data_IF_571731247197
#
_entry.id   IF_571731247197
#
_cell.length_a   1.000
_cell.length_b   1.000
_cell.length_c   1.000
_cell.angle_alpha   90.00
_cell.angle_beta   90.00
_cell.angle_gamma   90.00
#
_symmetry.space_group_name_H-M   'P 1'
#
loop_
_entity.id
_entity.type
_entity.pdbx_description
1 polymer ?
#
# COMPACT_ATOMS: atom_id res chain seq x y z
N UNK A 1 8.00 -38.75 -21.50
CA UNK A 1 7.91 -37.43 -20.64
C UNK A 1 8.09 -36.83 -22.17
N UNK A 2 7.77 -35.74 -22.28
CA UNK A 2 7.17 -34.50 -23.53
C UNK A 2 8.69 -33.86 -23.37
N UNK A 3 9.62 -34.14 -23.95
CA UNK A 3 11.09 -32.88 -23.93
C UNK A 3 10.47 -31.83 -24.19
N UNK A 4 9.33 -31.26 -23.68
CA UNK A 4 9.29 -29.90 -23.92
C UNK A 4 9.43 -28.68 -23.08
N UNK A 5 10.97 -28.43 -23.93
CA UNK A 5 11.53 -27.43 -22.73
C UNK A 5 11.24 -25.95 -22.76
N UNK A 6 10.42 -25.63 -24.13
CA UNK A 6 10.49 -24.33 -24.48
C UNK A 6 9.76 -23.35 -23.12
N UNK A 7 9.97 -22.45 -23.14
CA UNK A 7 9.12 -21.44 -22.10
C UNK A 7 8.99 -20.51 -22.48
N UNK A 8 7.76 -20.35 -22.58
CA UNK A 8 7.21 -18.92 -23.09
C UNK A 8 6.22 -17.97 -21.91
N UNK A 9 6.05 -17.03 -21.55
CA UNK A 9 5.14 -15.85 -21.13
C UNK A 9 4.66 -14.86 -21.56
N UNK A 10 3.43 -14.53 -20.95
CA UNK A 10 3.03 -13.24 -21.41
C UNK A 10 3.38 -11.93 -20.92
N UNK A 11 3.59 -11.01 -22.23
CA UNK A 11 3.82 -9.78 -21.54
C UNK A 11 2.55 -8.92 -21.07
N UNK A 12 2.16 -8.03 -20.83
CA UNK A 12 1.33 -7.02 -20.49
C UNK A 12 1.44 -5.51 -20.44
N UNK A 13 1.43 -4.69 -21.30
CA UNK A 13 1.63 -3.67 -21.13
C UNK A 13 0.43 -2.79 -20.43
N UNK A 14 1.00 -1.65 -19.87
CA UNK A 14 -0.20 -1.03 -18.94
C UNK A 14 -1.88 -0.50 -19.51
N UNK A 15 -1.81 -0.35 -20.83
CA UNK A 15 -2.99 -0.82 -21.66
C UNK A 15 -3.60 -2.13 -21.69
N UNK A 16 -2.81 -2.93 -21.69
CA UNK A 16 -3.15 -4.42 -21.60
C UNK A 16 -3.91 -4.81 -19.91
N UNK A 17 -2.93 -3.99 -19.23
CA UNK A 17 -3.31 -4.00 -17.61
C UNK A 17 -5.00 -3.84 -17.45
N UNK A 18 -4.88 -2.59 -18.14
CA UNK A 18 -6.51 -1.38 -17.88
C UNK A 18 -7.75 -2.60 -18.95
N UNK A 19 -7.49 -3.29 -19.72
CA UNK A 19 -8.02 -4.12 -20.25
C UNK A 19 -8.70 -5.85 -19.10
N UNK A 20 -7.30 -6.16 -18.85
CA UNK A 20 -7.66 -7.05 -17.86
C UNK A 20 -7.90 -6.88 -16.42
N UNK A 21 -8.36 -5.46 -16.39
CA UNK A 21 -9.14 -4.59 -14.98
C UNK A 21 -8.36 -4.52 -13.99
N UNK A 22 -7.42 -3.95 -14.10
CA UNK A 22 -6.43 -3.69 -12.56
C UNK A 22 -6.48 -2.64 -12.24
N UNK A 23 -7.59 -1.58 -12.71
CA UNK A 23 -8.59 -0.76 -12.15
C UNK A 23 -10.17 -1.08 -11.12
N UNK A 24 -10.34 -2.50 -11.44
CA UNK A 24 -11.44 -2.85 -10.44
C UNK A 24 -10.79 -3.07 -8.80
N UNK A 25 -11.46 -1.79 -8.38
CA UNK A 25 -11.26 -1.48 -6.90
C UNK A 25 -11.71 -2.48 -6.09
N UNK A 26 -13.05 -2.63 -6.48
CA UNK A 26 -13.91 -3.74 -5.42
C UNK A 26 -13.13 -5.23 -5.58
N UNK A 27 -12.78 -5.60 -6.92
CA UNK A 27 -12.37 -6.75 -7.07
C UNK A 27 -11.03 -6.88 -6.31
N UNK A 28 -10.07 -5.81 -6.62
CA UNK A 28 -9.12 -5.45 -5.85
C UNK A 28 -8.87 -5.88 -3.74
N UNK A 29 -10.09 -4.97 -3.47
CA UNK A 29 -10.07 -4.92 -2.30
C UNK A 29 -10.61 -6.34 -1.80
N UNK A 30 -10.95 -7.28 -2.72
CA UNK A 30 -11.57 -8.62 -2.04
C UNK A 30 -10.34 -9.12 -2.01
N UNK A 31 -9.14 -9.26 -3.63
CA UNK A 31 -8.29 -10.03 -3.70
C UNK A 31 -6.95 -9.70 -2.09
N UNK A 32 -7.44 -8.30 -1.48
CA UNK A 32 -6.05 -8.03 -0.58
C UNK A 32 -6.70 -8.76 0.47
N UNK A 33 -8.12 -8.71 0.82
CA UNK A 33 -9.04 -9.12 2.12
C UNK A 33 -8.48 -11.11 2.12
N UNK A 34 -8.72 -11.46 1.18
CA UNK A 34 -8.07 -12.90 0.81
C UNK A 34 -6.67 -13.56 1.52
N UNK A 35 -6.02 -12.33 0.62
CA UNK A 35 -4.73 -12.40 0.86
C UNK A 35 -4.34 -12.42 2.35
N UNK A 36 -4.70 -10.70 3.00
CA UNK A 36 -4.51 -11.27 4.14
C UNK A 36 -5.03 -12.18 5.47
N UNK A 37 -6.07 -13.01 4.67
CA UNK A 37 -6.57 -14.19 5.45
C UNK A 37 -5.03 -15.11 5.38
N UNK A 38 -4.64 -15.13 4.10
CA UNK A 38 -3.37 -15.96 3.65
C UNK A 38 -2.21 -15.51 4.61
N UNK A 39 -2.34 -14.46 4.79
CA UNK A 39 -1.10 -14.20 5.78
C UNK A 39 -0.96 -14.42 7.25
N UNK A 40 -2.63 -14.52 7.95
CA UNK A 40 -2.94 -14.72 9.09
C UNK A 40 -2.76 -16.60 9.17
N UNK A 41 -2.84 -17.31 8.04
CA UNK A 41 -2.79 -18.72 8.24
C UNK A 41 -1.10 -19.02 7.87
N UNK A 42 -0.32 -17.90 7.43
CA UNK A 42 0.98 -18.20 7.35
C UNK A 42 1.57 -18.68 6.08
N UNK A 43 0.28 -19.13 5.50
CA UNK A 43 0.43 -19.48 3.80
C UNK A 43 1.03 -18.36 2.53
N UNK A 44 2.45 -18.11 3.31
CA UNK A 44 2.90 -17.13 2.16
C UNK A 44 4.60 -16.88 2.92
N UNK A 45 5.28 -16.13 1.61
CA UNK A 45 6.77 -15.74 1.64
C UNK A 45 6.66 -14.28 1.57
N UNK A 46 7.38 -13.73 2.22
CA UNK A 46 8.27 -12.50 1.55
C UNK A 46 9.90 -12.82 2.26
N UNK A 47 10.43 -11.53 1.70
CA UNK A 47 12.25 -11.47 1.63
C UNK A 47 12.54 -11.64 3.18
N UNK A 48 13.95 -11.32 2.89
CA UNK A 48 14.38 -11.23 4.64
C UNK A 48 14.66 -12.30 5.46
N UNK A 49 15.02 -12.12 6.84
CA UNK A 49 15.34 -13.48 7.55
C UNK A 49 14.32 -14.11 8.55
N UNK A 50 13.17 -13.13 8.39
CA UNK A 50 11.42 -13.54 9.19
C UNK A 50 10.65 -13.84 8.61
N UNK A 51 11.26 -13.54 6.96
CA UNK A 51 10.15 -13.89 5.99
C UNK A 51 9.13 -12.87 5.49
N UNK A 52 9.22 -12.21 6.17
CA UNK A 52 8.62 -10.55 6.22
C UNK A 52 8.70 -9.23 5.97
N UNK A 53 10.39 -9.52 5.49
CA UNK A 53 10.82 -8.12 4.85
C UNK A 53 9.98 -7.67 3.53
N UNK A 54 10.02 -6.45 3.70
CA UNK A 54 9.82 -4.99 2.39
C UNK A 54 10.21 -5.67 1.08
N UNK A 55 11.17 -6.15 0.95
CA UNK A 55 12.31 -6.33 0.26
C UNK A 55 13.84 -5.78 0.24
N UNK A 56 14.33 -5.70 -0.81
CA UNK A 56 15.98 -5.49 -0.96
C UNK A 56 16.36 -3.64 -1.69
N UNK A 57 16.56 -3.47 -1.29
CA UNK A 57 17.02 -1.50 -2.18
C UNK A 57 18.27 -1.31 -2.53
N UNK A 58 18.77 -1.07 -3.52
CA UNK A 58 19.88 -0.01 -4.19
C UNK A 58 19.53 1.00 -3.98
N UNK A 59 20.76 1.98 -2.83
CA UNK A 59 20.30 2.98 -2.84
C UNK A 59 22.09 3.86 -3.03
N UNK A 60 21.81 5.17 -2.94
CA UNK A 60 23.47 5.93 -3.10
C UNK A 60 23.78 6.72 -1.97
N UNK A 61 25.28 6.99 -2.05
CA UNK A 61 25.77 7.43 -1.29
C UNK A 61 26.00 9.40 -1.66
N UNK A 62 25.42 10.16 -0.59
CA UNK A 62 25.40 11.55 -0.87
C UNK A 62 26.25 12.35 -1.72
N UNK A 63 27.47 11.57 -1.16
CA UNK A 63 28.96 12.03 -1.87
C UNK A 63 29.75 10.98 -2.02
N UNK A 64 29.72 10.59 -3.55
CA UNK A 64 30.36 9.19 -4.19
C UNK A 64 31.51 9.54 -4.09
N UNK A 65 32.57 8.70 -3.73
CA UNK A 65 33.94 8.73 -4.35
C UNK A 65 34.21 8.50 -5.43
N UNK A 66 33.76 7.37 -6.05
CA UNK A 66 33.84 7.09 -7.80
C UNK A 66 33.10 8.06 -8.88
N UNK A 67 33.49 8.75 -9.99
CA UNK A 67 33.16 10.16 -10.59
C UNK A 67 31.51 9.64 -10.86
N UNK A 68 31.40 8.07 -11.66
CA UNK A 68 30.41 7.46 -12.13
C UNK A 68 29.26 7.31 -11.03
N UNK A 69 29.30 6.93 -10.15
CA UNK A 69 28.61 6.17 -8.99
C UNK A 69 27.84 7.75 -8.73
N UNK A 70 26.13 6.85 -9.07
CA UNK A 70 24.90 7.99 -8.72
C UNK A 70 25.03 8.67 -7.33
N UNK A 71 24.50 10.22 -7.53
CA UNK A 71 24.81 10.69 -5.92
C UNK A 71 23.37 10.10 -5.48
N UNK A 72 23.36 10.13 -4.49
CA UNK A 72 21.81 10.47 -3.38
C UNK A 72 21.20 11.74 -3.81
N UNK A 73 19.65 11.16 -4.23
CA UNK A 73 18.73 12.34 -3.94
C UNK A 73 17.45 11.94 -3.10
N UNK A 74 16.84 12.92 -2.76
CA UNK A 74 15.33 12.45 -2.41
C UNK A 74 14.94 11.30 -3.03
N UNK A 75 14.33 9.70 -2.58
CA UNK A 75 13.39 8.66 -3.43
C UNK A 75 14.45 8.16 -4.42
N UNK A 76 15.57 8.56 -4.67
CA UNK A 76 16.11 7.92 -5.59
C UNK A 76 16.80 6.63 -5.13
N UNK A 77 16.03 5.31 -5.93
CA UNK A 77 16.38 3.93 -5.20
C UNK A 77 15.99 2.90 -6.48
N UNK A 78 16.87 2.06 -6.52
CA UNK A 78 15.62 0.72 -7.35
C UNK A 78 15.51 -0.53 -6.02
N UNK A 79 14.41 -0.92 -6.10
CA UNK A 79 13.91 -2.02 -5.14
C UNK A 79 13.72 -2.98 -5.94
N UNK A 80 13.58 -3.95 -5.43
CA UNK A 80 13.20 -5.49 -5.81
C UNK A 80 12.44 -5.72 -3.88
N UNK A 81 11.46 -6.50 -4.46
CA UNK A 81 9.81 -6.62 -3.50
C UNK A 81 9.27 -8.05 -4.01
N UNK A 82 10.26 -9.13 -3.80
CA UNK A 82 9.79 -10.86 -4.11
C UNK A 82 8.50 -11.19 -2.73
N UNK A 83 7.93 -11.80 -3.55
CA UNK A 83 6.88 -12.83 -2.48
C UNK A 83 6.27 -13.97 -3.09
N UNK A 84 6.07 -15.00 -2.60
CA UNK A 84 5.16 -16.05 -2.46
C UNK A 84 4.05 -15.71 -1.82
N UNK A 85 2.79 -16.52 -2.03
CA UNK A 85 1.26 -16.22 -2.06
C UNK A 85 0.40 -17.65 -2.32
N UNK A 86 0.37 -18.27 -1.07
CA UNK A 86 -0.48 -19.46 -1.24
C UNK A 86 -1.84 -19.59 -1.74
N UNK A 87 -2.26 -20.57 -0.81
CA UNK A 87 -3.94 -20.87 -1.21
C UNK A 87 -4.48 -20.83 -3.00
N UNK A 88 -5.31 -20.43 -3.49
CA UNK A 88 -5.41 -20.14 -4.56
C UNK A 88 -4.93 -19.51 -5.69
N UNK A 89 -3.64 -18.98 -4.98
CA UNK A 89 -2.72 -18.07 -5.95
C UNK A 89 -1.56 -19.02 -6.03
N UNK A 90 -1.03 -19.54 -5.31
CA UNK A 90 0.09 -20.37 -5.77
C UNK A 90 1.41 -20.43 -6.57
N UNK A 91 1.14 -18.52 -6.31
CA UNK A 91 2.49 -17.85 -7.14
C UNK A 91 3.63 -17.74 -6.43
N UNK A 92 4.36 -17.02 -7.11
CA UNK A 92 6.15 -16.36 -6.50
C UNK A 92 5.89 -15.15 -7.23
N UNK A 93 6.36 -13.91 -6.87
CA UNK A 93 6.82 -13.41 -7.83
C UNK A 93 7.35 -12.04 -7.52
N UNK A 94 8.16 -11.23 -8.40
CA UNK A 94 8.73 -9.74 -7.81
C UNK A 94 8.49 -8.78 -8.75
N UNK A 95 8.19 -7.59 -7.77
CA UNK A 95 7.84 -6.40 -8.50
C UNK A 95 9.41 -5.66 -8.44
N UNK A 96 9.86 -4.98 -9.14
CA UNK A 96 11.23 -4.22 -9.47
C UNK A 96 11.19 -2.90 -9.79
N UNK A 97 11.32 -2.13 -9.13
CA UNK A 97 10.98 -0.66 -9.67
C UNK A 97 12.17 0.17 -10.12
N UNK A 98 12.67 1.33 -10.07
CA UNK A 98 13.06 2.45 -9.91
C UNK A 98 12.31 3.70 -9.36
N UNK A 99 12.55 4.33 -8.74
CA UNK A 99 12.30 5.56 -8.16
C UNK A 99 13.03 6.96 -7.77
N UNK A 100 12.68 8.38 -8.38
CA UNK A 100 13.44 9.36 -8.43
C UNK A 100 12.24 10.48 -8.69
N UNK A 101 12.38 11.21 -7.57
CA UNK A 101 11.28 12.52 -7.75
C UNK A 101 11.56 13.48 -8.79
N UNK A 102 13.27 13.35 -9.67
CA UNK A 102 13.41 14.37 -10.57
C UNK A 102 12.70 13.97 -12.08
N UNK A 103 11.91 12.50 -11.83
CA UNK A 103 11.36 12.06 -13.22
C UNK A 103 10.54 12.95 -13.46
N UNK A 104 9.76 13.33 -12.48
CA UNK A 104 8.43 14.83 -12.46
C UNK A 104 8.90 16.16 -13.58
N UNK A 105 10.59 16.40 -13.33
CA UNK A 105 10.72 17.64 -14.43
C UNK A 105 11.05 17.17 -15.71
N UNK A 106 11.17 15.70 -16.14
CA UNK A 106 11.09 14.85 -17.14
C UNK A 106 9.60 14.92 -18.10
N UNK A 107 8.48 14.58 -17.09
CA UNK A 107 7.12 14.22 -17.19
C UNK A 107 7.21 12.67 -17.25
N UNK A 108 7.84 12.16 -16.68
CA UNK A 108 7.93 11.09 -15.78
C UNK A 108 7.12 10.85 -14.76
N UNK A 109 6.29 9.91 -14.49
CA UNK A 109 5.84 8.72 -13.07
C UNK A 109 7.06 8.81 -12.02
N UNK A 110 7.12 9.56 -10.86
CA UNK A 110 8.13 9.59 -9.94
C UNK A 110 8.62 8.07 -9.76
N UNK A 111 8.25 6.91 -10.01
CA UNK A 111 8.31 5.97 -10.06
C UNK A 111 8.15 5.02 -10.95
N UNK A 112 8.77 3.96 -11.80
CA UNK A 112 8.31 3.00 -12.92
C UNK A 112 8.85 1.52 -12.47
N UNK A 113 7.77 0.76 -12.85
CA UNK A 113 7.43 -0.41 -12.25
C UNK A 113 7.46 -1.29 -12.69
N UNK A 114 7.91 -2.91 -12.40
CA UNK A 114 7.24 -3.78 -13.50
C UNK A 114 7.03 -5.05 -12.67
N UNK A 115 6.51 -5.87 -13.00
CA UNK A 115 6.25 -7.47 -11.51
C UNK A 115 6.27 -8.61 -12.90
N UNK A 116 7.17 -9.27 -12.53
CA UNK A 116 7.29 -10.72 -13.51
C UNK A 116 6.46 -11.56 -12.04
N UNK A 117 5.90 -12.05 -12.52
CA UNK A 117 4.93 -13.75 -12.20
C UNK A 117 5.59 -15.23 -12.80
N UNK A 118 5.49 -15.97 -11.64
CA UNK A 118 6.49 -17.08 -11.83
C UNK A 118 5.44 -18.03 -11.28
N UNK A 119 5.49 -19.29 -12.33
CA UNK A 119 5.23 -20.73 -11.85
C UNK A 119 5.95 -21.23 -10.64
N UNK A 120 5.49 -21.39 -9.65
CA UNK A 120 5.87 -21.83 -8.51
C UNK A 120 6.70 -23.07 -8.31
N UNK A 121 6.71 -23.84 -9.51
CA UNK A 121 7.01 -25.31 -9.11
C UNK A 121 8.72 -25.68 -10.36
N UNK A 122 8.21 -24.84 -11.33
CA UNK A 122 9.59 -24.44 -11.93
C UNK A 122 10.29 -23.75 -12.20
N UNK A 123 9.92 -22.07 -11.42
CA UNK A 123 10.68 -20.92 -11.25
C UNK A 123 10.24 -20.12 -12.53
N UNK A 124 9.61 -20.86 -13.39
CA UNK A 124 9.30 -20.11 -14.82
C UNK A 124 8.56 -19.46 -15.01
N UNK A 125 9.22 -17.65 -15.58
CA UNK A 125 8.44 -16.79 -16.05
C UNK A 125 6.95 -17.42 -16.46
N UNK A 126 5.80 -16.95 -15.92
CA UNK A 126 4.60 -17.27 -16.37
C UNK A 126 3.40 -15.73 -17.14
N UNK A 127 3.87 -14.83 -16.39
CA UNK A 127 4.19 -13.39 -17.38
C UNK A 127 4.83 -11.76 -16.47
N UNK A 128 4.76 -11.22 -17.62
CA UNK A 128 6.09 -9.88 -17.05
C UNK A 128 4.93 -8.74 -17.84
N UNK A 129 4.95 -7.41 -16.43
CA UNK A 129 3.54 -6.49 -17.02
C UNK A 129 4.42 -5.57 -16.39
N UNK A 130 3.47 -4.30 -16.89
CA UNK A 130 3.30 -2.80 -16.46
C UNK A 130 3.02 -2.99 -14.56
N UNK A 131 3.55 -2.42 -13.97
CA UNK A 131 2.97 -2.68 -12.16
C UNK A 131 2.32 -1.09 -12.07
N UNK A 132 3.02 0.29 -12.03
CA UNK A 132 2.30 1.62 -11.97
C UNK A 132 0.92 1.52 -11.44
N UNK A 133 -0.14 0.91 -12.39
CA UNK A 133 -1.64 0.91 -11.81
C UNK A 133 -1.99 -0.62 -11.21
N UNK A 134 -0.91 -1.48 -11.04
CA UNK A 134 -1.11 -2.59 -10.40
C UNK A 134 -0.85 -2.44 -8.39
N UNK A 135 0.63 -1.36 -8.76
CA UNK A 135 1.28 -0.76 -7.39
C UNK A 135 0.10 -0.01 -6.61
N UNK A 136 -0.24 0.66 -8.05
CA UNK A 136 -1.52 1.54 -7.05
C UNK A 136 -2.12 1.24 -6.41
N UNK A 137 -3.35 0.48 -7.19
CA UNK A 137 -4.84 -0.04 -6.76
C UNK A 137 -4.72 -1.45 -5.70
N UNK A 138 -3.64 -1.82 -5.66
CA UNK A 138 -3.43 -2.63 -4.45
C UNK A 138 -2.88 -1.87 -3.20
N UNK A 139 -2.28 -0.91 -3.31
CA UNK A 139 -1.99 -0.46 -1.93
C UNK A 139 -2.86 0.44 -1.90
N UNK A 140 -4.07 1.27 -2.62
CA UNK A 140 -5.15 1.45 -2.45
C UNK A 140 -6.37 1.21 -1.45
N UNK A 141 -6.08 -0.72 -1.87
CA UNK A 141 -7.29 -1.26 -1.60
C UNK A 141 -6.57 -2.10 0.04
N UNK A 142 -5.77 -1.53 0.62
CA UNK A 142 -5.48 -1.89 2.34
C UNK A 142 -6.58 -1.18 2.88
N UNK A 143 -6.49 -0.20 3.14
CA UNK A 143 -7.24 1.10 3.36
C UNK A 143 -8.62 0.56 3.08
N UNK A 144 -9.18 0.31 2.42
CA UNK A 144 -10.77 -0.20 1.69
C UNK A 144 -10.71 -1.74 2.67
N UNK A 145 -9.83 -2.45 2.92
CA UNK A 145 -10.00 -3.64 3.41
C UNK A 145 -10.18 -3.38 4.85
N UNK A 146 -9.51 -1.98 5.84
CA UNK A 146 -9.29 -1.59 7.18
C UNK A 146 -10.92 -1.02 7.06
N UNK A 147 -11.31 -0.40 5.93
CA UNK A 147 -12.50 0.53 6.24
C UNK A 147 -13.73 -0.72 6.74
N UNK A 148 -13.78 -1.21 5.54
CA UNK A 148 -14.33 -2.45 5.42
C UNK A 148 -14.96 -3.47 6.97
N UNK A 149 -13.95 -3.63 7.64
CA UNK A 149 -13.74 -4.21 9.35
C UNK A 149 -13.95 -2.94 10.35
N UNK A 150 -13.33 -2.02 9.84
CA UNK A 150 -12.90 -1.39 11.27
C UNK A 150 -13.85 0.54 11.13
N UNK A 151 -13.87 0.90 10.08
CA UNK A 151 -15.55 1.85 9.92
C UNK A 151 -15.95 1.62 10.44
N UNK A 152 -16.97 2.46 10.95
CA UNK A 152 -18.55 2.52 11.13
C UNK A 152 -19.47 2.25 9.65
N UNK A 153 -20.32 2.12 10.11
CA UNK A 153 -21.12 1.19 9.00
C UNK A 153 -22.04 2.61 8.64
N UNK A 154 -22.34 3.29 9.52
CA UNK A 154 -22.93 4.67 8.37
C UNK A 154 -21.71 5.86 8.28
N UNK A 155 -20.38 6.01 8.32
CA UNK A 155 -19.39 7.11 7.81
C UNK A 155 -20.04 7.02 6.59
N UNK A 156 -19.98 8.69 6.29
CA UNK A 156 -20.42 9.32 5.55
C UNK A 156 -19.23 10.69 5.40
N UNK A 157 -18.31 10.92 5.65
CA UNK A 157 -17.44 11.78 5.82
C UNK A 157 -15.85 11.54 5.71
N UNK A 158 -15.68 11.65 4.79
CA UNK A 158 -14.04 11.33 4.66
C UNK A 158 -12.87 12.38 4.61
N UNK A 159 -11.85 12.50 5.26
CA UNK A 159 -10.82 13.51 5.24
C UNK A 159 -9.63 12.68 4.87
N UNK A 160 -8.82 13.55 3.89
CA UNK A 160 -7.76 13.76 3.15
C UNK A 160 -7.31 14.36 2.76
N UNK A 161 -5.96 13.79 3.21
CA UNK A 161 -4.50 14.88 3.29
C UNK A 161 -3.47 13.91 2.23
N UNK A 162 -3.45 15.04 0.65
CA UNK A 162 -3.01 14.36 -0.23
C UNK A 162 -3.45 13.67 -1.05
N UNK A 163 -4.19 14.97 -2.07
CA UNK A 163 -4.89 13.95 -3.55
C UNK A 163 -3.83 13.57 -4.21
N UNK A 164 -3.09 13.04 -4.15
CA UNK A 164 -2.01 11.83 -5.29
C UNK A 164 -2.58 10.79 -5.93
N UNK A 165 -1.84 9.72 -5.86
CA UNK A 165 -2.40 8.57 -6.35
C UNK A 165 -2.98 8.45 -5.69
N UNK A 166 -1.96 7.80 -4.43
CA UNK A 166 -2.56 6.86 -3.66
C UNK A 166 -4.10 7.38 -3.06
N UNK A 167 -4.10 8.92 -2.53
CA UNK A 167 -5.21 9.32 -2.20
C UNK A 167 -6.38 9.15 -3.05
N UNK A 168 -6.10 8.80 -4.35
CA UNK A 168 -7.20 8.61 -5.78
C UNK A 168 -7.83 7.13 -5.14
N UNK A 169 -6.74 6.29 -5.14
CA UNK A 169 -6.77 4.78 -4.86
C UNK A 169 -7.36 4.44 -3.66
N UNK A 170 -7.16 5.49 -2.23
CA UNK A 170 -7.77 5.34 -1.06
C UNK A 170 -8.94 5.66 -1.01
N UNK A 171 -9.74 6.76 -1.90
CA UNK A 171 -11.26 7.08 -1.51
C UNK A 171 -12.06 5.95 -2.47
N UNK A 172 -11.04 5.55 -3.82
CA UNK A 172 -12.22 4.69 -4.67
C UNK A 172 -11.98 3.05 -4.19
N UNK A 173 -11.15 2.65 -2.94
CA UNK A 173 -11.54 2.03 -1.81
C UNK A 173 -12.51 1.77 -1.24
N UNK A 174 -12.24 3.37 -0.23
CA UNK A 174 -13.59 3.72 0.93
C UNK A 174 -14.94 3.43 -0.10
N UNK A 175 -14.94 4.22 -1.15
CA UNK A 175 -16.34 4.19 -2.17
C UNK A 175 -16.61 2.53 -2.42
N UNK A 176 -16.32 1.70 -2.56
CA UNK A 176 -16.00 0.47 -2.97
C UNK A 176 -16.82 0.04 -1.61
N UNK A 177 -16.71 0.11 -0.30
CA UNK A 177 -16.86 -0.58 0.80
C UNK A 177 -17.64 0.06 1.72
N UNK A 178 -17.49 1.20 1.37
CA UNK A 178 -18.78 2.66 2.36
C UNK A 178 -19.48 3.41 1.72
N UNK A 179 -20.17 2.96 1.29
CA UNK A 179 -21.57 3.21 -0.22
C UNK A 179 -22.08 4.89 0.30
N UNK A 180 -22.40 4.78 1.60
CA UNK A 180 -23.15 5.86 2.06
C UNK A 180 -21.89 6.93 2.49
N UNK A 181 -20.79 7.69 2.41
CA UNK A 181 -19.91 8.38 2.01
C UNK A 181 -20.08 9.47 0.75
N UNK A 182 -20.41 10.64 1.33
CA UNK A 182 -21.61 11.33 0.63
C UNK A 182 -20.25 12.94 0.78
N UNK A 183 -19.95 12.61 1.46
CA UNK A 183 -18.96 14.21 1.93
C UNK A 183 -17.06 14.02 2.14
N UNK A 184 -16.43 14.62 1.32
CA UNK A 184 -14.94 14.79 1.27
C UNK A 184 -14.36 15.93 1.64
N UNK A 185 -13.32 15.76 2.77
CA UNK A 185 -12.26 17.02 3.14
C UNK A 185 -11.10 16.76 2.42
N UNK A 186 -11.31 17.90 1.78
CA UNK A 186 -9.36 17.53 0.65
C UNK A 186 -8.52 18.28 0.86
N UNK A 187 -7.10 18.28 1.63
CA UNK A 187 -6.04 18.93 1.59
C UNK A 187 -4.68 18.90 0.59
N UNK A 188 -4.57 19.56 0.17
CA UNK A 188 -3.31 19.21 -1.37
C UNK A 188 -2.53 20.94 -0.91
N UNK A 189 -1.04 20.01 -1.78
CA UNK A 189 -0.24 21.42 -1.82
C UNK A 189 -0.05 22.38 -2.59
N UNK A 190 -0.66 21.81 -3.81
CA UNK A 190 -0.62 22.39 -5.30
C UNK A 190 -1.82 21.97 -6.38
N UNK A 191 -2.13 23.43 -6.33
CA UNK A 191 -3.44 23.72 -7.19
C UNK A 191 -3.96 22.67 -8.33
N UNK A 192 -2.67 22.38 -9.18
CA UNK A 192 -3.25 20.98 -10.44
C UNK A 192 -3.12 20.26 -9.86
N UNK A 193 -2.43 19.39 -8.79
CA UNK A 193 -2.95 18.30 -7.59
C UNK A 193 -4.71 18.43 -7.48
N UNK A 194 -5.06 19.55 -6.97
CA UNK A 194 -5.94 19.42 -6.63
C UNK A 194 -7.46 19.46 -7.81
N UNK A 195 -6.92 20.44 -8.57
CA UNK A 195 -8.16 20.42 -9.44
C UNK A 195 -7.90 19.25 -10.61
N UNK A 196 -7.00 18.30 -10.76
CA UNK A 196 -7.14 17.11 -11.09
C UNK A 196 -7.95 15.87 -10.36
N UNK A 197 -7.72 16.08 -9.19
CA UNK A 197 -8.59 15.14 -8.26
C UNK A 197 -9.84 15.52 -8.00
N UNK A 198 -10.12 16.60 -7.94
CA UNK A 198 -11.46 17.37 -7.26
C UNK A 198 -12.64 16.44 -9.34
N UNK A 199 -11.63 16.71 -10.15
CA UNK A 199 -12.64 16.57 -11.46
C UNK A 199 -12.77 15.01 -11.65
N UNK A 200 -11.36 14.20 -11.09
CA UNK A 200 -12.14 12.71 -11.03
C UNK A 200 -12.75 12.18 -10.32
N UNK A 201 -12.71 13.08 -9.15
CA UNK A 201 -13.68 12.47 -7.69
C UNK A 201 -15.48 12.76 -8.39
N UNK A 202 -15.48 14.03 -9.03
CA UNK A 202 -16.74 14.29 -9.58
C UNK A 202 -17.25 13.85 -10.90
N UNK A 203 -16.31 12.64 -12.19
CA UNK A 203 -16.27 12.15 -12.67
C UNK A 203 -17.11 10.60 -12.36
N UNK A 204 -15.95 10.05 -11.49
CA UNK A 204 -16.40 8.66 -10.70
C UNK A 204 -16.82 8.36 -9.10
N UNK A 205 -17.10 9.73 -8.96
CA UNK A 205 -17.74 9.27 -7.48
C UNK A 205 -18.98 10.38 -7.31
N UNK A 206 -20.22 10.48 -8.73
CA UNK A 206 -21.28 11.25 -8.26
C UNK A 206 -22.10 11.69 -7.04
N UNK A 207 -22.02 10.16 -6.46
CA UNK A 207 -22.59 10.36 -4.68
C UNK A 207 -21.89 10.88 -4.03
N UNK A 208 -20.76 11.42 -4.10
CA UNK A 208 -19.83 12.91 -3.12
C UNK A 208 -20.33 13.47 -3.56
N UNK A 209 -21.76 14.28 -2.83
CA UNK A 209 -22.55 15.40 -3.41
C UNK A 209 -21.80 16.45 -2.57
N UNK A 210 -21.03 16.66 -1.18
CA UNK A 210 -19.79 17.45 -0.58
C UNK A 210 -18.59 17.46 -0.81
N UNK A 211 -17.95 18.21 -1.58
CA UNK A 211 -16.35 17.99 -1.59
C UNK A 211 -15.87 19.41 -1.27
N UNK A 212 -15.10 19.61 0.13
CA UNK A 212 -14.77 20.53 0.26
C UNK A 212 -13.17 20.56 0.53
N UNK A 213 -12.64 21.64 0.09
CA UNK A 213 -11.18 21.99 0.14
C UNK A 213 -10.57 22.63 1.09
N UNK A 214 -9.97 22.27 2.28
CA UNK A 214 -9.10 22.64 3.34
C UNK A 214 -8.16 23.16 3.74
N UNK A 215 -7.68 23.68 4.43
CA UNK A 215 -6.47 24.74 4.28
C UNK A 215 -5.98 24.04 5.95
N UNK A 216 -6.38 23.76 6.45
CA UNK A 216 -5.64 23.33 7.91
C UNK A 216 -5.61 21.50 7.99
N UNK A 217 -4.56 21.08 8.53
CA UNK A 217 -4.74 19.69 9.08
C UNK A 217 -5.92 19.22 10.15
N UNK A 218 -6.20 20.34 10.59
CA UNK A 218 -7.64 20.22 11.80
C UNK A 218 -8.74 19.79 11.22
N UNK A 219 -8.69 20.99 10.17
CA UNK A 219 -10.34 21.05 9.03
C UNK A 219 -10.22 19.53 8.14
N UNK A 220 -9.26 18.78 7.76
CA UNK A 220 -9.36 17.39 7.37
C UNK A 220 -9.39 16.21 8.44
N UNK A 221 -9.66 16.56 9.80
CA UNK A 221 -9.76 15.43 10.83
C UNK A 221 -11.10 16.02 11.49
N UNK A 222 -11.71 16.54 11.64
CA UNK A 222 -12.18 17.46 12.76
C UNK A 222 -13.80 17.13 11.92
N UNK A 223 -14.64 16.39 12.64
CA UNK A 223 -15.55 15.61 12.10
C UNK A 223 -15.72 14.40 11.14
N UNK A 224 -14.41 13.53 10.73
CA UNK A 224 -14.32 12.99 9.53
C UNK A 224 -14.60 11.78 10.33
N UNK A 225 -15.34 11.04 9.69
CA UNK A 225 -15.73 9.47 10.10
C UNK A 225 -14.76 8.40 9.68
N UNK A 226 -13.67 8.78 8.78
CA UNK A 226 -12.88 7.85 8.13
C UNK A 226 -11.38 9.25 7.93
N UNK A 227 -10.22 9.37 8.09
CA UNK A 227 -8.65 9.55 8.17
C UNK A 227 -8.13 9.12 6.98
N UNK A 228 -7.26 10.06 6.48
CA UNK A 228 -6.19 9.34 5.79
C UNK A 228 -5.34 10.02 5.20
N UNK A 229 -4.24 9.96 5.56
CA UNK A 229 -3.19 11.00 5.39
C UNK A 229 -2.39 9.87 3.78
N UNK A 230 -2.21 10.69 2.79
CA UNK A 230 -2.01 9.79 1.80
C UNK A 230 -0.93 11.12 0.77
N UNK A 231 -0.15 11.71 1.98
CA UNK A 231 0.87 12.72 1.51
C UNK A 231 2.24 12.42 0.88
N UNK A 232 3.65 13.20 0.49
CA UNK A 232 4.74 12.78 0.64
C UNK A 232 5.36 13.70 1.70
N UNK A 233 6.77 13.56 2.01
CA UNK A 233 7.77 13.86 2.59
C UNK A 233 9.11 13.49 2.68
N UNK A 234 9.79 14.41 3.54
CA UNK A 234 11.35 13.38 3.64
C UNK A 234 11.21 13.13 4.74
N UNK A 235 12.10 11.85 4.72
CA UNK A 235 12.86 11.18 5.68
C UNK A 235 14.04 11.76 6.89
N UNK A 236 13.77 11.68 7.68
CA UNK A 236 15.25 12.22 8.61
C UNK A 236 15.04 13.21 9.93
N UNK A 237 13.63 13.98 9.62
CA UNK A 237 12.97 14.81 10.49
C UNK A 237 11.56 14.54 10.74
N UNK A 238 11.10 14.16 11.90
CA UNK A 238 9.75 13.66 12.41
C UNK A 238 9.49 14.79 12.65
N UNK A 239 9.71 16.25 13.32
CA UNK A 239 9.08 17.40 13.52
C UNK A 239 8.36 18.24 11.94
N UNK A 240 8.49 17.50 11.00
CA UNK A 240 7.98 17.99 9.57
C UNK A 240 6.51 16.84 9.31
N UNK A 241 6.82 15.49 9.71
CA UNK A 241 5.62 14.92 9.86
C UNK A 241 3.78 15.53 10.27
N UNK A 242 3.26 15.57 9.31
CA UNK A 242 2.66 16.01 9.91
C UNK A 242 1.51 15.09 10.85
N UNK A 243 1.02 15.89 11.63
CA UNK A 243 0.58 15.51 13.02
C UNK A 243 -1.10 15.57 13.38
N UNK A 244 -1.53 14.75 13.55
CA UNK A 244 -3.11 14.23 14.24
C UNK A 244 -3.28 14.35 15.64
N UNK A 245 -4.27 15.31 15.98
CA UNK A 245 -4.21 15.97 17.50
C UNK A 245 -5.74 14.56 18.25
N UNK A 246 -5.32 14.63 19.01
CA UNK A 246 -6.84 13.65 19.99
C UNK A 246 -7.97 14.19 19.81
N UNK A 247 -7.70 15.95 20.29
CA UNK A 247 -8.45 16.84 20.09
C UNK A 247 -9.54 17.17 18.93
N UNK A 248 -8.90 16.50 17.97
CA UNK A 248 -9.44 16.97 16.74
C UNK A 248 -10.34 15.49 16.04
N UNK A 249 -9.87 14.39 16.61
CA UNK A 249 -10.53 13.36 16.51
C UNK A 249 -11.76 12.84 16.76
N UNK A 250 -12.97 12.85 16.14
CA UNK A 250 -14.07 12.52 17.15
C UNK A 250 -14.48 10.94 17.31
N UNK A 251 -15.18 10.73 18.11
CA UNK A 251 -15.02 9.58 18.78
C UNK A 251 -15.98 8.02 17.58
N UNK A 252 -15.52 7.63 17.28
CA UNK A 252 -15.79 6.52 16.34
C UNK A 252 -15.26 6.88 15.16
N UNK A 253 -13.79 7.43 15.12
CA UNK A 253 -13.41 7.98 13.67
C UNK A 253 -12.32 6.19 13.05
N UNK A 254 -12.27 5.93 12.17
CA UNK A 254 -11.19 5.22 11.62
C UNK A 254 -10.25 5.74 11.15
N UNK A 255 -8.91 5.64 11.77
CA UNK A 255 -7.75 6.51 10.95
C UNK A 255 -6.56 5.35 10.27
N UNK A 256 -6.47 5.54 8.71
CA UNK A 256 -5.71 4.96 7.75
C UNK A 256 -4.72 5.38 7.47
N UNK A 257 -3.41 5.32 7.84
CA UNK A 257 -2.52 5.81 7.31
C UNK A 257 -1.31 4.81 6.60
N UNK A 258 -1.16 5.01 5.54
CA UNK A 258 -0.56 4.56 4.38
C UNK A 258 0.88 5.42 3.98
N UNK A 259 1.21 6.30 4.91
CA UNK A 259 1.96 7.54 4.58
C UNK A 259 2.59 8.49 5.75
N UNK A 260 3.43 9.16 6.02
CA UNK A 260 4.01 10.19 6.71
C UNK A 260 2.69 10.54 7.72
N UNK A 261 3.01 10.21 9.09
CA UNK A 261 2.33 10.46 9.61
C UNK A 261 2.90 11.12 11.27
N UNK A 262 2.69 11.61 12.34
CA UNK A 262 2.74 11.75 13.40
C UNK A 262 1.43 11.72 14.68
N UNK A 263 1.01 11.25 15.33
CA UNK A 263 0.24 10.81 16.35
C UNK A 263 0.39 11.90 17.54
N UNK A 264 -0.55 12.58 18.11
CA UNK A 264 -0.22 13.71 18.95
C UNK A 264 0.11 11.88 20.57
N UNK A 265 0.79 12.58 21.80
CA UNK A 265 0.43 11.52 22.76
C UNK A 265 -0.30 11.06 23.20
N UNK A 266 -2.05 11.86 22.83
CA UNK A 266 -3.00 11.66 23.51
C UNK A 266 -3.86 10.59 22.64
N UNK A 267 -3.12 10.10 21.07
CA UNK A 267 -4.22 9.00 20.17
C UNK A 267 -2.51 7.78 20.73
N UNK A 268 -1.62 7.92 21.31
CA UNK A 268 -0.78 7.10 21.18
C UNK A 268 -1.00 6.21 22.87
N UNK A 269 -2.22 6.39 23.45
CA UNK A 269 -2.71 5.96 24.74
C UNK A 269 -3.34 4.62 24.11
N UNK A 270 -4.30 3.54 25.01
CA UNK A 270 -4.43 2.71 25.48
C UNK A 270 -5.78 2.85 24.83
N UNK A 271 -6.20 3.24 24.98
CA UNK A 271 -7.91 3.52 24.47
C UNK A 271 -7.90 3.78 23.41
N UNK A 272 -6.55 4.04 21.98
CA UNK A 272 -6.82 4.38 20.83
C UNK A 272 -6.20 2.57 20.24
N UNK A 273 -7.03 2.10 19.87
CA UNK A 273 -7.37 0.89 18.96
C UNK A 273 -5.95 0.97 17.88
N UNK A 274 -4.89 0.06 17.80
CA UNK A 274 -3.74 0.02 16.84
C UNK A 274 -3.43 -1.35 16.16
N UNK A 275 -4.04 -0.91 14.99
CA UNK A 275 -4.10 -2.24 14.16
C UNK A 275 -2.80 -2.00 13.05
N UNK A 276 -2.00 -2.91 12.58
CA UNK A 276 -1.42 -3.11 11.53
C UNK A 276 -2.02 -3.79 10.21
N UNK A 277 -1.21 -3.86 9.29
CA UNK A 277 -1.27 -4.87 7.55
C UNK A 277 -0.66 -5.73 8.22
N UNK A 278 0.90 -6.04 8.66
CA UNK A 278 1.47 -6.98 9.05
C UNK A 278 2.56 -6.64 10.00
N UNK A 279 2.02 -7.33 11.32
CA UNK A 279 3.23 -7.19 12.10
C UNK A 279 4.69 -7.38 11.75
N UNK A 280 4.77 -8.55 11.28
CA UNK A 280 5.92 -8.90 11.12
C UNK A 280 6.89 -8.35 9.86
N UNK A 281 6.52 -7.51 9.27
CA UNK A 281 7.18 -5.96 8.29
C UNK A 281 7.48 -5.34 9.09
N UNK A 282 6.72 -4.75 10.58
CA UNK A 282 7.53 -3.42 11.08
C UNK A 282 8.62 -4.18 11.74
N UNK A 283 8.47 -5.20 12.07
CA UNK A 283 9.57 -6.13 12.98
C UNK A 283 10.76 -6.44 12.29
N UNK A 284 10.26 -6.58 10.71
CA UNK A 284 12.11 -6.30 9.77
C UNK A 284 12.61 -5.14 9.21
N UNK A 285 11.14 -3.96 9.26
CA UNK A 285 11.93 -2.50 9.50
C UNK A 285 12.81 -2.07 10.80
N UNK A 286 12.19 -2.53 11.80
CA UNK A 286 12.47 -2.31 12.86
C UNK A 286 14.07 -2.44 13.51
N UNK A 287 14.59 -4.11 12.68
CA UNK A 287 15.44 -3.96 12.68
C UNK A 287 16.84 -3.88 11.70
N UNK A 288 16.19 -3.68 10.42
CA UNK A 288 17.00 -2.73 9.84
C UNK A 288 17.27 -1.65 9.68
N UNK A 289 16.73 -0.89 10.24
CA UNK A 289 17.15 0.69 10.20
C UNK A 289 17.32 0.99 11.90
N UNK A 290 18.51 2.66 12.28
CA UNK A 290 18.64 2.30 13.31
C UNK A 290 17.40 2.96 13.74
N UNK A 291 17.60 3.08 15.43
CA UNK A 291 16.25 3.68 16.43
C UNK A 291 16.45 5.37 16.63
N UNK A 292 15.30 5.69 16.50
CA UNK A 292 13.90 5.51 16.33
C UNK A 292 13.74 5.31 15.04
N UNK A 293 13.00 3.69 14.70
CA UNK A 293 12.77 3.47 13.20
C UNK A 293 12.08 4.09 12.90
N UNK A 294 11.00 5.02 13.18
CA UNK A 294 9.73 6.04 12.81
C UNK A 294 10.82 7.10 11.99
N UNK A 295 11.83 7.14 12.36
CA UNK A 295 12.67 8.51 11.86
C UNK A 295 12.73 8.27 10.09
N UNK A 296 13.52 6.83 9.84
CA UNK A 296 14.06 6.80 8.88
C UNK A 296 12.91 5.59 8.43
N UNK A 297 11.97 5.32 8.44
CA UNK A 297 10.49 4.72 7.68
C UNK A 297 9.42 5.46 8.23
N UNK A 298 8.81 6.63 7.96
CA UNK A 298 7.90 7.39 8.52
C UNK A 298 6.61 7.09 8.37
N UNK A 299 6.40 5.75 8.65
CA UNK A 299 4.99 4.89 8.80
C UNK A 299 4.69 5.00 10.14
N UNK A 300 3.59 4.83 10.53
CA UNK A 300 2.89 4.87 11.90
C UNK A 300 3.21 3.86 12.63
N UNK A 301 3.27 2.71 12.03
CA UNK A 301 3.39 1.36 12.70
C UNK A 301 5.13 1.19 13.18
N UNK A 302 5.95 1.84 12.70
CA UNK A 302 7.22 1.88 12.91
C UNK A 302 6.99 2.77 14.51
N UNK A 303 6.39 3.59 14.61
CA UNK A 303 6.04 4.23 15.83
C UNK A 303 5.73 3.28 16.59
N UNK A 304 5.10 2.50 16.32
CA UNK A 304 4.44 1.67 17.32
C UNK A 304 5.45 0.92 17.67
N UNK A 305 5.98 0.24 17.11
CA UNK A 305 7.16 -0.43 17.54
C UNK A 305 8.29 0.23 18.21
N UNK A 306 8.97 1.71 17.98
CA UNK A 306 9.74 2.40 19.18
C UNK A 306 8.66 2.77 20.39
N UNK A 307 7.77 2.47 20.82
CA UNK A 307 6.63 2.48 21.73
C UNK A 307 7.17 1.20 22.57
N UNK A 308 7.18 -0.12 21.68
CA UNK A 308 7.01 -1.13 22.79
C UNK A 308 8.50 -1.08 22.87
N UNK A 309 9.93 -0.55 22.45
CA UNK A 309 10.93 -0.43 22.61
C UNK A 309 11.11 0.75 24.14
N UNK A 310 10.65 1.91 23.96
CA UNK A 310 10.31 2.89 25.21
C UNK A 310 9.73 2.53 26.26
N UNK A 311 9.54 1.29 26.15
CA UNK A 311 7.93 0.69 27.51
C UNK A 311 6.53 1.45 27.86
N UNK A 312 6.35 2.17 26.28
CA UNK A 312 5.01 3.13 26.47
C UNK A 312 3.83 1.67 26.32
N UNK A 313 4.18 0.82 25.49
CA UNK A 313 3.34 -0.18 25.10
C UNK A 313 3.51 -1.56 25.13
N UNK A 314 2.44 -2.01 25.11
CA UNK A 314 3.34 -3.96 25.52
C UNK A 314 2.61 -4.53 23.72
N UNK A 315 3.38 -4.94 23.37
CA UNK A 315 3.20 -5.86 21.75
C UNK A 315 2.10 -6.60 21.69
N UNK A 316 1.52 -7.15 22.90
CA UNK A 316 0.03 -7.50 22.62
C UNK A 316 -0.81 -6.58 22.29
N UNK A 317 -1.03 -4.83 22.30
CA UNK A 317 -1.87 -3.95 22.21
C UNK A 317 -1.84 -3.90 20.60
N UNK A 318 -0.54 -4.90 19.97
CA UNK A 318 -1.17 -4.40 18.19
C UNK A 318 -1.50 -5.82 17.66
N UNK A 319 -2.79 -5.21 16.69
CA UNK A 319 -3.36 -6.14 15.81
C UNK A 319 -2.90 -6.29 15.17
N UNK A 320 -3.05 -7.65 14.18
CA UNK A 320 -2.81 -7.77 12.57
C UNK A 320 -3.92 -7.91 12.12
N UNK A 321 -4.22 -7.09 10.78
CA UNK A 321 -5.54 -6.71 10.12
C UNK A 321 -6.01 -8.39 9.48
N UNK A 322 -4.71 -9.26 9.11
CA UNK A 322 -5.16 -10.61 8.93
C UNK A 322 -6.33 -11.34 9.94
N UNK A 323 -6.14 -11.05 11.22
CA UNK A 323 -6.70 -11.68 12.47
C UNK A 323 -8.04 -10.95 12.38
N UNK A 324 -8.22 -9.73 12.32
CA UNK A 324 -9.73 -9.24 11.87
C UNK A 324 -10.49 -9.88 10.64
N UNK A 325 -9.66 -10.03 9.49
CA UNK A 325 -10.37 -10.70 8.27
C UNK A 325 -10.67 -11.85 8.78
N UNK A 326 -9.70 -12.38 9.35
CA UNK A 326 -10.51 -14.32 9.68
C UNK A 326 -11.62 -14.14 10.61
N UNK A 327 -12.02 -12.96 11.48
CA UNK A 327 -12.85 -13.40 12.74
C UNK A 327 -12.23 -13.78 14.03
N UNK A 328 -10.83 -13.75 13.85
CA UNK A 328 -9.87 -13.86 15.25
C UNK A 328 -9.64 -12.60 16.03
N UNK A 329 -9.50 -11.73 15.59
CA UNK A 329 -10.08 -10.67 16.40
C UNK A 329 -11.32 -10.14 15.84
N UNK A 330 -12.01 -9.45 16.71
CA UNK A 330 -13.13 -8.84 16.39
C UNK A 330 -13.36 -7.85 15.11
N UNK A 331 -14.24 -7.12 14.64
CA UNK A 331 -14.16 -5.92 13.92
C UNK A 331 -14.15 -4.87 14.65
N UNK A 332 -14.77 -3.81 14.29
CA UNK A 332 -15.45 -2.90 15.22
C UNK A 332 -16.34 -2.88 16.32
N UNK A 333 -15.30 -2.93 17.66
CA UNK A 333 -16.11 -3.35 18.66
C UNK A 333 -17.03 -2.06 19.35
N UNK A 334 -17.26 -1.19 19.10
CA UNK A 334 -18.64 -0.28 19.09
C UNK A 334 -18.19 1.00 18.69
N UNK A 335 -19.06 1.92 18.40
CA UNK A 335 -19.32 3.19 17.75
C UNK A 335 -18.61 4.32 18.26
N UNK A 336 -17.83 4.18 19.13
CA UNK A 336 -16.86 5.26 20.23
C UNK A 336 -15.65 5.00 19.91
N UNK A 337 -15.24 3.45 19.61
CA UNK A 337 -13.95 3.55 19.28
C UNK A 337 -12.97 4.05 18.34
N UNK A 338 -11.93 4.37 18.81
CA UNK A 338 -10.74 5.19 17.56
C UNK A 338 -9.97 4.12 17.42
N UNK A 339 -9.88 3.79 15.83
CA UNK A 339 -8.73 2.94 15.40
C UNK A 339 -8.16 3.41 14.21
N UNK A 340 -6.93 3.32 14.48
CA UNK A 340 -5.75 3.35 14.12
C UNK A 340 -5.16 2.18 13.43
N UNK A 341 -5.06 2.23 11.75
CA UNK A 341 -4.73 1.21 10.89
C UNK A 341 -3.04 2.14 10.30
N UNK A 342 -1.92 1.24 10.85
CA UNK A 342 -0.89 1.38 9.93
C UNK A 342 -1.29 0.24 8.67
N UNK A 343 -0.73 1.53 7.21
CA UNK A 343 -0.20 0.66 6.37
C UNK A 343 1.19 0.76 5.74
N UNK A 344 2.25 -0.21 5.65
CA UNK A 344 2.91 -0.23 5.09
C UNK A 344 3.37 -0.80 3.43
N UNK A 345 2.46 -1.54 3.24
CA UNK A 345 2.50 -2.46 1.84
C UNK A 345 4.14 -3.32 1.93
N UNK A 346 3.06 -4.09 1.32
CA UNK A 346 3.31 -5.49 1.16
C UNK A 346 3.61 -6.39 0.01
N UNK A 347 4.52 -7.10 -0.38
CA UNK A 347 5.26 -7.73 -1.78
C UNK A 347 3.38 -8.49 -2.01
N UNK A 348 3.36 -9.31 -0.66
CA UNK A 348 2.39 -10.38 -1.08
C UNK A 348 0.95 -9.42 -1.79
N UNK A 349 0.75 -8.46 -1.68
CA UNK A 349 -0.43 -7.60 -2.18
C UNK A 349 -0.18 -7.22 -4.00
N UNK A 350 1.30 -7.27 -4.23
CA UNK A 350 1.90 -7.21 -5.69
C UNK A 350 1.42 -8.51 -6.04
N UNK A 351 1.72 -9.22 -5.45
CA UNK A 351 1.55 -10.96 -5.82
C UNK A 351 0.04 -11.23 -5.98
N UNK A 352 -0.80 -11.08 -5.28
CA UNK A 352 -2.76 -11.45 -5.06
C UNK A 352 -3.00 -10.68 -6.54
N UNK A 353 -2.64 -9.38 -6.56
CA UNK A 353 -3.29 -8.86 -7.55
C UNK A 353 -3.01 -9.08 -9.02
N UNK A 354 -1.75 -9.37 -9.20
CA UNK A 354 -1.06 -9.52 -9.96
C UNK A 354 -1.36 -10.90 -10.90
N UNK A 355 -1.72 -12.01 -9.81
CA UNK A 355 -2.29 -13.11 -9.97
C UNK A 355 -3.63 -13.18 -10.87
N UNK A 356 -4.46 -12.56 -10.01
CA UNK A 356 -5.91 -11.69 -10.63
C UNK A 356 -5.98 -11.34 -11.73
N UNK A 357 -5.24 -10.41 -12.13
CA UNK A 357 -4.87 -10.07 -13.43
C UNK A 357 -4.77 -10.67 -14.94
N UNK A 358 -3.66 -11.62 -14.22
CA UNK A 358 -2.60 -12.82 -15.04
C UNK A 358 -3.97 -13.60 -16.20
N UNK A 359 -4.85 -14.25 -14.69
CA UNK A 359 -6.35 -14.86 -15.02
C UNK A 359 -7.09 -14.75 -16.17
N UNK A 360 -7.34 -12.97 -15.62
CA UNK A 360 -8.42 -12.14 -16.07
C UNK A 360 -7.55 -12.22 -18.06
N UNK A 361 -6.55 -11.80 -18.24
CA UNK A 361 -5.52 -11.59 -19.57
C UNK A 361 -5.71 -12.54 -20.27
N UNK A 362 -5.03 -13.80 -19.87
CA UNK A 362 -5.06 -15.41 -20.64
C UNK A 362 -6.71 -15.97 -20.61
N UNK A 363 -7.81 -15.40 -19.39
CA UNK A 363 -9.48 -16.06 -20.04
C UNK A 363 -9.69 -15.41 -21.07
N UNK A 364 -9.15 -13.93 -21.31
CA UNK A 364 -9.66 -12.50 -21.75
C UNK A 364 -8.47 -12.60 -23.49
N UNK A 365 -7.37 -13.35 -23.70
CA UNK A 365 -6.54 -13.16 -24.79
C UNK A 365 -5.84 -11.92 -24.89
N UNK A 366 -5.50 -11.53 -23.75
CA UNK A 366 -4.94 -10.22 -23.60
C UNK A 366 -3.55 -10.00 -23.28
N UNK A 367 -2.44 -9.54 -24.21
CA UNK A 367 -1.16 -9.35 -23.66
C UNK A 367 -0.05 -9.87 -25.05
N UNK A 368 0.79 -9.75 -25.31
CA UNK A 368 2.09 -10.67 -25.94
C UNK A 368 2.60 -12.04 -25.40
N UNK A 369 2.14 -12.73 -26.12
CA UNK A 369 3.05 -13.56 -25.59
C UNK A 369 4.91 -13.66 -26.46
N UNK A 370 6.11 -13.99 -25.42
CA UNK A 370 6.97 -13.71 -25.61
C UNK A 370 7.58 -15.03 -25.29
N UNK A 371 8.52 -15.62 -26.19
CA UNK A 371 9.18 -16.42 -26.14
C UNK A 371 10.49 -16.31 -25.19
N UNK A 372 11.48 -16.63 -23.92
CA UNK A 372 12.33 -17.17 -23.23
C UNK A 372 13.14 -17.75 -24.42
N UNK A 373 12.93 -19.25 -24.49
CA UNK A 373 14.02 -19.76 -25.55
C UNK A 373 13.03 -20.96 -25.58
N UNK A 374 13.51 -21.88 -26.45
CA UNK A 374 12.64 -22.92 -27.40
C UNK A 374 13.43 -24.40 -26.65
N UNK A 375 14.85 -24.30 -26.21
CA UNK A 375 15.77 -25.22 -26.26
C UNK A 375 16.68 -24.42 -24.72
N UNK A 376 17.15 -24.44 -23.51
CA UNK A 376 18.03 -23.81 -23.09
C UNK A 376 19.59 -24.22 -23.52
N UNK A 377 20.33 -23.64 -24.24
CA UNK A 377 21.53 -23.68 -24.23
C UNK A 377 22.31 -24.47 -24.12
N UNK A 378 22.46 -24.88 -22.01
CA UNK A 378 22.97 -24.73 -21.20
C UNK A 378 22.01 -25.61 -19.99
N UNK A 379 22.02 -27.18 -20.01
CA UNK A 379 20.81 -27.47 -18.92
C UNK A 379 21.91 -29.24 -18.41
#
# INVERSE_FOLDING_TARGET
MSDNTQIDFIYLSEPDMIKAGVKDMPGCVDAMEEMFALLYKGDYRMAGANNDSHGAMVTFPEKPEIATMPRHTPDRRLMAMPAYLGGDYQTCGVKWYGSNIANREKGLPRSILMFTLNDIDTGAPIAHMSANLLSAYRTGAVPGVGARHLARKDSKVVGLLGPGVMGKTSIAAFMAVCPQIDTLKVKGRGQKSLDSFLSWVKESFPQITNVQVVDTLEDVVRDADIVTYCNSGETGDISSYPEIKREWVKPGAFISMPAYCRLDRDLEKDDVRKVMDNIGLYEAWHEEVPKPAHMYIPIIGCRFMDMIDEGLMAKDQLEDLGSIVTGNSPGRNNDQEIIVLSVGGLPTEDVAWATKIYHNAVKQNIGVKLNLWETPELS
#
